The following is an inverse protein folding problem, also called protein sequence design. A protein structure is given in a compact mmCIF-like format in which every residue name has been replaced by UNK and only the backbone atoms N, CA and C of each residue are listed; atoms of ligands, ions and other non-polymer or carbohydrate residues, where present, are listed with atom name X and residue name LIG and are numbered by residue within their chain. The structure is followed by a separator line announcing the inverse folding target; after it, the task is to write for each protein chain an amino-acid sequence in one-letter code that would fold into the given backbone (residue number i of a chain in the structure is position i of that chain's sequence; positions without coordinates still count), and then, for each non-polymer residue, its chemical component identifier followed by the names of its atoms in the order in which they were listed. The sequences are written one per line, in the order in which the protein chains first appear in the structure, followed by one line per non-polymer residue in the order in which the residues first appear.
data_IF_354581245943
#
_entry.id   IF_354581245943
#
_cell.length_a   1.000
_cell.length_b   1.000
_cell.length_c   1.000
_cell.angle_alpha   90.00
_cell.angle_beta   90.00
_cell.angle_gamma   90.00
#
_symmetry.space_group_name_H-M   'P 1'
#
loop_
_entity.id
_entity.type
_entity.pdbx_description
1 polymer ?
#
# COMPACT_ATOMS: atom_id res chain seq x y z
N UNK A 1 0.21 -12.97 -11.97
CA UNK A 1 -1.05 -13.22 -11.43
C UNK A 1 -2.33 -14.03 -12.16
N UNK A 2 -3.43 -14.58 -11.79
CA UNK A 2 -4.27 -15.19 -11.93
C UNK A 2 -5.22 -14.60 -13.64
N UNK A 3 -4.82 -13.47 -13.67
CA UNK A 3 -5.38 -12.63 -14.32
C UNK A 3 -4.75 -12.24 -15.76
N UNK A 4 -5.52 -12.46 -17.33
CA UNK A 4 -5.17 -11.58 -18.27
C UNK A 4 -5.68 -9.93 -17.87
N UNK A 5 -4.89 -9.14 -18.30
CA UNK A 5 -5.35 -7.54 -18.36
C UNK A 5 -4.65 -6.58 -19.63
N UNK A 6 -5.01 -5.63 -19.92
CA UNK A 6 -4.94 -5.03 -20.84
C UNK A 6 -4.84 -3.58 -20.45
N UNK A 7 -4.83 -2.84 -21.03
CA UNK A 7 -4.82 -0.79 -21.15
C UNK A 7 -5.44 -0.05 -21.50
N UNK A 8 -5.30 1.17 -21.02
CA UNK A 8 -6.15 2.73 -21.41
C UNK A 8 -4.93 3.49 -21.51
N UNK A 9 -4.51 4.07 -22.83
CA UNK A 9 -3.73 4.99 -22.93
C UNK A 9 -4.28 6.27 -23.44
N UNK A 10 -3.26 7.57 -22.96
CA UNK A 10 -4.09 8.77 -23.72
C UNK A 10 -4.45 8.80 -25.04
N UNK A 11 -4.04 7.89 -26.33
CA UNK A 11 -4.59 7.50 -27.47
C UNK A 11 -6.18 6.95 -27.54
N UNK A 12 -6.63 6.34 -26.52
CA UNK A 12 -7.54 6.09 -26.30
C UNK A 12 -8.78 6.44 -25.19
N UNK A 13 -8.41 8.05 -25.49
CA UNK A 13 -9.20 9.25 -24.03
C UNK A 13 -8.73 9.58 -23.04
N UNK A 14 -7.84 8.33 -22.38
CA UNK A 14 -7.40 8.70 -21.05
C UNK A 14 -6.69 9.87 -20.87
N UNK A 15 -6.84 10.72 -19.88
CA UNK A 15 -6.44 12.12 -19.10
C UNK A 15 -4.88 12.03 -18.99
N UNK A 16 -4.59 13.08 -19.50
CA UNK A 16 -3.07 13.62 -19.01
C UNK A 16 -3.02 14.41 -18.40
N UNK A 17 -2.67 14.37 -17.03
CA UNK A 17 -2.43 15.32 -15.96
C UNK A 17 -3.39 16.02 -15.51
N UNK A 18 -3.03 17.33 -15.22
CA UNK A 18 -1.72 18.05 -15.25
C UNK A 18 -0.63 17.55 -14.30
N UNK A 19 -0.42 17.34 -13.38
CA UNK A 19 0.56 17.10 -12.25
C UNK A 19 1.20 15.61 -12.70
N UNK A 20 0.95 15.14 -13.84
CA UNK A 20 1.88 13.79 -14.16
C UNK A 20 1.95 13.62 -15.68
N UNK A 21 2.81 13.15 -16.65
CA UNK A 21 2.57 12.78 -18.00
C UNK A 21 2.40 11.17 -18.20
N UNK A 22 2.62 10.96 -19.49
CA UNK A 22 2.45 9.38 -19.62
C UNK A 22 2.02 8.13 -19.08
N UNK A 23 0.65 9.00 -18.65
CA UNK A 23 -0.15 7.64 -17.90
C UNK A 23 -0.51 6.67 -18.87
N UNK A 24 -0.72 5.31 -17.76
CA UNK A 24 -1.29 4.50 -18.71
C UNK A 24 -1.90 3.21 -17.73
N UNK A 25 -3.20 3.13 -17.98
CA UNK A 25 -4.07 2.32 -16.65
C UNK A 25 -4.10 0.93 -17.35
N UNK A 26 -3.83 0.08 -16.04
CA UNK A 26 -3.81 -1.33 -16.92
C UNK A 26 -5.23 -2.00 -15.70
N UNK A 27 -5.79 -2.73 -16.45
CA UNK A 27 -7.13 -3.56 -15.83
C UNK A 27 -7.08 -5.06 -16.08
N UNK A 28 -7.97 -5.75 -15.56
CA UNK A 28 -7.76 -6.94 -15.54
C UNK A 28 -8.27 -7.50 -16.37
N UNK A 29 -8.65 -8.69 -17.14
CA UNK A 29 -9.61 -9.03 -18.47
C UNK A 29 -10.33 -10.47 -17.19
N UNK A 30 -11.85 -9.99 -17.21
CA UNK A 30 -12.45 -11.06 -16.19
C UNK A 30 -12.21 -10.92 -14.80
N UNK A 31 -12.62 -11.60 -13.50
CA UNK A 31 -12.35 -11.06 -12.41
C UNK A 31 -13.95 -10.34 -11.68
N UNK A 32 -13.82 -10.07 -10.56
CA UNK A 32 -14.95 -9.27 -9.85
C UNK A 32 -14.58 -8.24 -9.54
N UNK A 33 -15.97 -7.11 -10.17
CA UNK A 33 -15.28 -5.72 -9.88
C UNK A 33 -16.86 -5.37 -8.63
N UNK A 34 -16.97 -4.40 -8.14
CA UNK A 34 -15.58 -3.34 -8.52
C UNK A 34 -14.08 -3.12 -8.08
N UNK A 35 -13.58 -3.21 -8.72
CA UNK A 35 -11.66 -3.57 -8.38
C UNK A 35 -10.96 -2.17 -7.61
N UNK A 36 -10.41 -2.31 -6.68
CA UNK A 36 -9.57 -1.85 -6.36
C UNK A 36 -8.17 -0.97 -7.02
N UNK A 37 -7.77 0.16 -6.42
CA UNK A 37 -6.78 0.69 -7.51
C UNK A 37 -5.29 0.80 -7.04
N UNK A 38 -4.39 1.04 -7.61
CA UNK A 38 -3.15 1.72 -6.97
C UNK A 38 -2.22 2.57 -8.23
N UNK A 39 -1.64 3.55 -7.77
CA UNK A 39 -1.06 4.11 -8.51
C UNK A 39 0.50 4.52 -8.22
N UNK A 40 1.33 4.28 -9.41
CA UNK A 40 3.07 4.09 -9.66
C UNK A 40 3.55 5.33 -10.02
N UNK A 41 4.52 5.90 -9.60
CA UNK A 41 5.34 6.98 -10.00
C UNK A 41 6.88 6.41 -9.85
N UNK A 42 8.05 6.57 -10.54
CA UNK A 42 8.97 6.69 -10.86
C UNK A 42 10.07 7.23 -10.34
N UNK A 43 11.08 6.50 -9.69
CA UNK A 43 12.54 7.66 -9.20
C UNK A 43 13.12 9.02 -9.51
N UNK A 44 13.89 9.37 -9.55
CA UNK A 44 14.73 10.14 -9.77
C UNK A 44 15.23 9.78 -11.22
N UNK A 45 14.91 10.92 -12.35
CA UNK A 45 15.17 10.60 -14.01
C UNK A 45 14.36 9.65 -14.13
N UNK A 46 13.84 9.13 -13.63
CA UNK A 46 12.68 8.03 -14.45
C UNK A 46 11.45 8.22 -14.88
N UNK A 47 11.24 7.93 -16.22
CA UNK A 47 9.68 7.95 -16.61
C UNK A 47 9.04 6.77 -16.76
N UNK A 48 7.73 7.19 -16.80
CA UNK A 48 6.81 6.52 -16.19
C UNK A 48 6.90 4.97 -16.56
N UNK A 49 7.47 4.41 -17.57
CA UNK A 49 7.73 3.04 -18.43
C UNK A 49 8.19 2.23 -17.33
N UNK A 50 9.45 2.62 -16.01
CA UNK A 50 9.98 2.34 -15.06
C UNK A 50 9.11 1.52 -14.07
N UNK A 51 8.01 1.80 -14.01
CA UNK A 51 6.73 1.34 -13.04
C UNK A 51 6.12 0.26 -13.76
N UNK A 52 6.66 0.14 -15.31
CA UNK A 52 5.59 -1.48 -15.85
C UNK A 52 5.44 -2.82 -15.36
N UNK A 53 6.88 -2.93 -14.88
CA UNK A 53 6.71 -4.27 -14.03
C UNK A 53 5.33 -4.49 -13.16
N UNK A 54 5.32 -3.42 -12.20
CA UNK A 54 4.74 -3.48 -10.68
C UNK A 54 3.34 -3.19 -11.61
N UNK A 55 3.01 -2.44 -12.16
CA UNK A 55 1.81 -1.99 -12.61
C UNK A 55 0.90 -3.29 -13.48
N UNK A 56 1.68 -4.35 -14.09
CA UNK A 56 1.27 -5.74 -14.97
C UNK A 56 1.10 -6.53 -13.80
N UNK A 57 2.21 -6.31 -12.51
CA UNK A 57 2.04 -7.61 -11.79
C UNK A 57 0.71 -7.39 -10.70
N UNK A 58 0.41 -5.97 -10.35
CA UNK A 58 -0.36 -5.49 -9.87
C UNK A 58 -2.25 -5.80 -10.61
N UNK A 59 -1.86 -5.76 -11.94
CA UNK A 59 -3.30 -6.05 -12.97
C UNK A 59 -3.56 -7.22 -13.00
N UNK A 60 -2.64 -8.13 -13.09
CA UNK A 60 -2.37 -9.52 -13.18
C UNK A 60 -3.17 -10.30 -12.00
N UNK A 61 -3.14 -9.52 -10.84
CA UNK A 61 -3.65 -9.86 -9.46
C UNK A 61 -4.98 -9.51 -9.49
N UNK A 62 -5.70 -8.27 -10.29
CA UNK A 62 -7.29 -8.46 -9.94
C UNK A 62 -7.26 -6.99 -9.60
N UNK A 63 -6.33 -6.14 -9.57
CA UNK A 63 -6.37 -4.50 -9.30
C UNK A 63 -6.35 -4.16 -10.94
N UNK A 64 -6.82 -2.98 -10.81
CA UNK A 64 -6.52 -1.49 -11.98
C UNK A 64 -4.98 -0.92 -11.45
N UNK A 65 -4.61 -0.71 -11.91
CA UNK A 65 -3.21 -0.56 -11.71
C UNK A 65 -2.55 0.69 -12.55
N UNK A 66 -2.46 2.44 -12.37
CA UNK A 66 -1.80 3.34 -13.26
C UNK A 66 -0.22 3.37 -13.17
N UNK A 67 -0.14 3.26 -14.12
CA UNK A 67 1.79 4.37 -13.94
C UNK A 67 1.49 5.36 -14.50
N UNK A 68 2.47 6.38 -13.99
CA UNK A 68 2.83 7.56 -14.57
C UNK A 68 4.24 8.25 -14.34
N UNK A 69 4.39 8.99 -15.22
CA UNK A 69 6.08 9.56 -15.38
C UNK A 69 5.79 11.28 -14.67
N UNK A 70 6.93 11.78 -14.10
CA UNK A 70 6.55 13.32 -13.51
C UNK A 70 6.82 14.21 -14.95
N UNK A 71 6.31 15.89 -14.68
CA UNK A 71 6.11 16.24 -15.58
C UNK A 71 7.75 16.84 -16.14
N UNK A 72 8.56 17.11 -15.21
CA UNK A 72 10.01 16.97 -15.15
C UNK A 72 10.99 15.72 -14.33
N UNK A 73 11.23 15.01 -15.10
CA UNK A 73 12.31 13.25 -14.55
C UNK A 73 13.17 14.09 -13.30
N UNK A 74 13.80 14.86 -13.85
CA UNK A 74 15.07 15.80 -12.86
C UNK A 74 14.40 17.08 -11.85
N UNK A 75 13.81 17.71 -11.68
CA UNK A 75 13.45 19.20 -11.53
C UNK A 75 11.94 18.73 -10.68
N UNK A 76 10.86 17.27 -10.44
CA UNK A 76 9.81 17.15 -10.18
C UNK A 76 10.53 16.80 -8.65
N UNK A 77 9.78 17.68 -7.42
CA UNK A 77 10.29 17.58 -6.30
C UNK A 77 9.29 16.33 -5.68
N UNK A 78 9.75 15.70 -4.30
CA UNK A 78 8.82 14.01 -3.54
C UNK A 78 7.45 14.95 -3.82
N UNK A 79 7.21 16.45 -3.37
CA UNK A 79 5.89 17.01 -3.27
C UNK A 79 4.84 16.94 -4.76
N UNK A 80 5.66 17.41 -5.53
CA UNK A 80 4.99 17.27 -7.14
C UNK A 80 4.84 15.98 -7.72
N UNK A 81 5.63 14.90 -7.59
CA UNK A 81 5.09 13.55 -7.49
C UNK A 81 3.94 12.99 -6.81
N UNK A 82 3.98 13.32 -5.73
CA UNK A 82 3.14 13.15 -4.72
C UNK A 82 1.28 13.91 -5.26
N UNK A 83 1.88 14.96 -5.72
CA UNK A 83 0.49 15.42 -6.76
C UNK A 83 0.08 14.80 -7.57
N UNK A 84 1.12 14.34 -8.64
CA UNK A 84 0.92 13.70 -9.21
C UNK A 84 0.42 12.05 -9.24
N UNK A 85 0.66 11.35 -7.98
CA UNK A 85 0.20 10.68 -7.29
C UNK A 85 -1.65 10.64 -7.39
N UNK A 86 -1.74 12.07 -6.48
CA UNK A 86 -3.73 12.22 -6.27
C UNK A 86 -3.83 12.79 -7.96
N UNK A 87 -3.57 13.09 -8.67
CA UNK A 87 -3.90 13.66 -9.74
C UNK A 87 -4.61 12.55 -10.59
N UNK A 88 -3.67 11.64 -10.76
CA UNK A 88 -3.62 10.31 -11.49
C UNK A 88 -5.01 9.31 -10.72
N UNK A 89 -5.18 9.39 -9.63
CA UNK A 89 -6.47 8.80 -9.17
C UNK A 89 -6.90 9.29 -9.33
N UNK A 90 -7.33 10.74 -9.65
CA UNK A 90 -8.99 11.56 -10.48
C UNK A 90 -8.85 11.51 -11.57
N UNK A 91 -7.96 10.94 -12.45
CA UNK A 91 -7.40 10.15 -14.05
C UNK A 91 -8.96 8.78 -14.03
N UNK A 92 -8.39 8.22 -13.29
CA UNK A 92 -9.12 7.00 -12.89
C UNK A 92 -10.42 6.95 -12.48
N UNK A 93 -10.42 7.83 -11.52
CA UNK A 93 -12.10 8.40 -11.23
C UNK A 93 -12.94 8.69 -12.33
N UNK A 94 -12.56 9.41 -13.26
CA UNK A 94 -12.73 10.15 -14.42
C UNK A 94 -13.47 8.87 -15.33
N UNK A 95 -11.96 7.98 -15.84
CA UNK A 95 -12.04 6.60 -16.52
C UNK A 95 -13.92 5.87 -15.70
N UNK A 96 -13.96 6.09 -14.50
CA UNK A 96 -14.87 4.96 -14.34
C UNK A 96 -16.26 5.65 -14.73
N UNK A 97 -16.55 6.84 -14.89
CA UNK A 97 -17.51 8.10 -14.91
C UNK A 97 -17.61 8.11 -17.50
N UNK A 98 -16.33 7.71 -17.66
CA UNK A 98 -16.45 8.08 -19.10
C UNK A 98 -17.17 6.83 -19.76
N UNK A 99 -17.82 7.37 -20.29
CA UNK A 99 -19.77 5.72 -21.35
C UNK A 99 -18.29 5.09 -22.13
N UNK A 100 -17.38 5.65 -22.62
CA UNK A 100 -16.12 4.82 -23.76
C UNK A 100 -15.22 4.08 -23.26
N UNK A 101 -14.99 4.37 -22.04
CA UNK A 101 -14.23 3.45 -21.32
C UNK A 101 -14.00 2.07 -20.81
N UNK A 102 -13.75 1.65 -20.78
CA UNK A 102 -13.18 -0.17 -20.76
C UNK A 102 -13.58 0.05 -19.41
N UNK A 103 -13.25 0.36 -18.33
CA UNK A 103 -13.75 0.07 -17.09
C UNK A 103 -14.37 1.47 -16.65
N UNK A 104 -15.40 1.64 -17.40
CA UNK A 104 -17.38 2.66 -17.07
C UNK A 104 -17.59 1.50 -16.15
N UNK A 105 -17.61 2.54 -14.69
CA UNK A 105 -18.69 1.77 -13.42
C UNK A 105 -17.76 0.41 -13.10
N UNK A 106 -16.42 -0.16 -12.59
CA UNK A 106 -15.96 -1.03 -12.78
C UNK A 106 -14.93 -0.77 -11.25
N UNK A 107 -14.66 0.41 -11.07
CA UNK A 107 -13.81 1.01 -10.04
C UNK A 107 -14.34 0.94 -8.72
N UNK A 108 -13.47 0.46 -7.83
CA UNK A 108 -14.35 1.27 -6.16
C UNK A 108 -13.73 2.32 -6.44
N UNK A 109 -14.49 3.15 -6.25
CA UNK A 109 -14.14 4.83 -5.90
C UNK A 109 -13.75 5.61 -4.64
N UNK A 110 -13.92 4.23 -3.79
CA UNK A 110 -13.16 4.71 -2.36
C UNK A 110 -12.10 4.00 -1.76
N UNK A 111 -11.57 3.10 -2.72
CA UNK A 111 -10.34 2.23 -2.88
C UNK A 111 -9.32 2.06 -3.73
N UNK A 112 -8.07 3.59 -3.06
CA UNK A 112 -7.30 3.88 -4.05
C UNK A 112 -6.06 3.41 -3.18
N UNK A 113 -4.89 3.57 -3.66
CA UNK A 113 -3.14 2.97 -2.91
C UNK A 113 -2.55 3.67 -3.97
N UNK A 114 -1.10 3.63 -3.40
CA UNK A 114 -0.17 4.74 -3.96
C UNK A 114 1.17 3.53 -3.49
N UNK A 115 2.14 3.98 -4.74
CA UNK A 115 3.12 3.16 -4.49
C UNK A 115 4.15 3.84 -5.61
N UNK A 116 5.73 3.82 -5.39
CA UNK A 116 6.42 4.55 -6.19
C UNK A 116 7.84 3.65 -5.32
N UNK A 117 8.99 4.18 -6.51
CA UNK A 117 10.34 3.41 -6.34
C UNK A 117 11.13 4.61 -6.13
N UNK A 118 12.04 4.72 -4.90
CA UNK A 118 13.62 6.07 -4.53
C UNK A 118 12.29 7.18 -4.06
N UNK A 119 12.94 8.15 -4.90
CA UNK A 119 12.21 9.48 -4.75
C UNK A 119 10.19 9.29 -5.07
N UNK A 120 9.98 8.34 -5.71
CA UNK A 120 8.67 8.30 -5.99
C UNK A 120 8.00 6.92 -5.16
N UNK A 121 9.16 6.90 -4.37
CA UNK A 121 8.46 5.79 -2.88
C UNK A 121 8.33 6.75 -1.66
N UNK A 122 9.12 8.31 -1.81
CA UNK A 122 8.82 9.07 -1.17
C UNK A 122 7.58 10.04 -1.22
N UNK A 123 7.49 10.25 -2.57
CA UNK A 123 6.38 10.77 -3.11
C UNK A 123 5.27 10.09 -2.83
N UNK A 124 4.92 8.59 -2.67
CA UNK A 124 3.90 7.84 -1.76
C UNK A 124 3.43 8.29 -0.76
N UNK A 125 4.48 8.50 0.44
CA UNK A 125 3.94 8.76 1.74
C UNK A 125 3.30 10.40 1.66
N UNK A 126 4.10 11.43 0.75
CA UNK A 126 3.54 12.73 0.69
C UNK A 126 2.06 12.65 0.14
N UNK A 127 1.84 11.78 -0.99
CA UNK A 127 0.43 11.64 -1.15
C UNK A 127 -0.37 11.53 0.02
N UNK A 128 0.11 10.26 1.14
CA UNK A 128 -0.86 9.68 2.06
C UNK A 128 -1.03 10.83 2.86
N UNK A 129 0.14 12.30 3.01
CA UNK A 129 -0.17 13.07 3.65
C UNK A 129 -1.07 14.05 3.50
N UNK A 130 -1.00 13.91 1.78
CA UNK A 130 -2.67 14.91 0.93
C UNK A 130 -4.04 14.12 1.43
N UNK A 131 -3.62 13.01 1.02
CA UNK A 131 -4.84 12.20 1.17
C UNK A 131 -5.00 10.93 1.85
N UNK A 132 -5.63 11.32 3.45
CA UNK A 132 -5.56 10.25 4.67
C UNK A 132 -6.67 9.20 4.14
N UNK A 133 -7.63 9.20 2.88
CA UNK A 133 -8.11 7.92 2.76
C UNK A 133 -7.60 7.22 1.96
N UNK A 134 -6.46 6.89 1.33
CA UNK A 134 -5.56 5.96 0.93
C UNK A 134 -5.51 5.10 1.71
N UNK A 135 -5.25 3.71 1.06
CA UNK A 135 -6.03 2.03 2.00
C UNK A 135 -4.23 1.81 1.96
N UNK A 136 -3.94 2.00 1.14
CA UNK A 136 -1.80 1.18 1.18
C UNK A 136 -1.04 2.29 0.92
N UNK A 137 -0.25 2.44 1.30
CA UNK A 137 1.57 2.74 0.99
C UNK A 137 2.40 1.71 0.80
N UNK A 138 2.83 1.04 -0.74
CA UNK A 138 3.66 0.20 -0.86
C UNK A 138 5.08 1.18 -1.45
N UNK A 139 6.48 2.05 -0.59
CA UNK A 139 7.39 2.17 -1.10
C UNK A 139 8.41 1.43 -1.23
N UNK A 140 8.82 1.32 -2.67
CA UNK A 140 10.09 0.93 -2.80
C UNK A 140 11.46 1.43 -2.92
N UNK A 141 11.95 1.04 -2.05
CA UNK A 141 13.49 1.57 -1.71
C UNK A 141 13.17 3.05 -1.40
N UNK A 142 12.20 3.92 -0.77
CA UNK A 142 12.26 5.38 -1.09
C UNK A 142 13.61 6.06 0.00
N UNK A 143 13.04 7.17 -0.47
CA UNK A 143 13.74 8.34 0.17
C UNK A 143 12.90 9.49 0.46
N UNK A 144 13.27 10.06 1.62
CA UNK A 144 12.19 11.25 1.80
C UNK A 144 13.16 12.33 2.61
N UNK A 145 13.11 13.51 1.82
CA UNK A 145 14.21 14.38 2.08
C UNK A 145 13.16 15.72 1.89
N UNK A 146 14.13 16.69 3.16
CA UNK A 146 13.74 17.85 2.79
C UNK A 146 14.96 18.71 2.67
N UNK A 147 14.73 20.02 1.96
CA UNK A 147 15.49 20.59 1.64
C UNK A 147 15.81 21.75 2.33
N UNK A 148 16.86 22.14 3.25
CA UNK A 148 16.51 23.95 4.00
C UNK A 148 17.83 23.96 4.70
N UNK A 149 18.87 24.36 3.43
CA UNK A 149 20.18 24.62 4.82
C UNK A 149 20.44 25.10 5.59
N UNK A 150 18.88 25.96 6.75
CA UNK A 150 19.27 26.60 7.46
C UNK A 150 18.49 25.39 8.85
N UNK A 151 17.92 24.44 7.95
CA UNK A 151 17.50 23.14 9.47
C UNK A 151 18.53 22.16 9.19
N UNK A 152 18.76 21.56 8.00
CA UNK A 152 19.52 20.20 7.54
C UNK A 152 20.74 20.35 7.51
N UNK A 153 21.36 19.39 7.53
CA UNK A 153 23.12 19.52 7.76
C UNK A 153 23.50 19.27 5.94
N UNK A 154 24.69 19.98 5.85
CA UNK A 154 25.26 19.69 4.45
C UNK A 154 25.71 18.24 4.59
N UNK A 155 25.25 18.11 3.52
CA UNK A 155 26.07 16.81 2.85
C UNK A 155 26.82 16.81 1.30
N UNK A 156 27.36 15.87 1.00
CA UNK A 156 28.30 16.07 -0.63
C UNK A 156 28.01 14.60 -1.36
N UNK A 157 27.41 14.81 -2.62
CA UNK A 157 26.92 13.69 -3.72
C UNK A 157 27.74 13.59 -4.44
N UNK A 158 29.14 13.01 -5.51
CA UNK A 158 28.89 13.07 -6.91
C UNK A 158 29.77 15.18 -6.61
N UNK A 159 30.09 15.61 -5.61
CA UNK A 159 30.75 16.50 -5.88
C UNK A 159 29.80 17.78 -5.94
N UNK A 160 28.83 17.69 -5.85
CA UNK A 160 27.40 18.67 -5.24
C UNK A 160 27.40 19.05 -3.57
N UNK A 161 26.74 19.85 -3.15
CA UNK A 161 26.40 20.17 -1.77
C UNK A 161 25.25 19.71 -1.93
N UNK A 162 24.44 19.37 -0.70
CA UNK A 162 23.03 19.38 -0.40
C UNK A 162 22.84 19.66 0.58
N UNK A 163 21.68 20.50 1.59
CA UNK A 163 21.43 20.79 2.69
C UNK A 163 20.13 19.70 2.77
N UNK A 164 19.96 18.44 2.90
CA UNK A 164 18.68 17.57 3.12
C UNK A 164 19.06 17.35 4.34
N UNK A 165 17.43 16.35 4.78
CA UNK A 165 17.60 15.75 6.19
C UNK A 165 15.77 15.29 6.08
N UNK A 166 15.81 14.03 6.75
CA UNK A 166 14.17 13.42 6.94
C UNK A 166 13.32 14.28 7.92
N UNK A 167 12.86 14.58 7.54
CA UNK A 167 11.83 15.73 8.71
C UNK A 167 10.49 14.98 9.15
N UNK A 168 10.10 14.28 10.47
CA UNK A 168 9.15 13.54 11.11
C UNK A 168 8.09 13.59 10.17
N UNK A 169 7.71 14.80 10.51
CA UNK A 169 6.43 15.69 9.65
C UNK A 169 6.03 14.94 8.95
N UNK A 170 6.85 15.00 7.73
CA UNK A 170 6.25 14.22 6.29
C UNK A 170 6.14 12.88 6.10
N UNK A 171 6.73 11.98 7.45
CA UNK A 171 5.72 10.79 7.16
C UNK A 171 4.77 10.62 9.04
N UNK A 172 4.24 11.55 9.06
CA UNK A 172 3.07 11.49 10.42
C UNK A 172 1.48 11.76 9.48
N UNK A 173 1.69 10.26 8.97
CA UNK A 173 -0.05 10.01 8.43
C UNK A 173 0.13 8.85 8.94
N UNK A 174 -1.56 8.77 9.08
CA UNK A 174 -2.33 7.08 9.33
C UNK A 174 -2.40 5.99 8.28
N UNK A 175 -2.08 6.24 7.04
CA UNK A 175 -1.87 5.27 5.85
C UNK A 175 -1.60 3.86 6.34
N UNK A 176 -1.71 2.98 6.11
CA UNK A 176 -1.10 1.91 6.18
C UNK A 176 0.52 1.66 5.40
N UNK A 177 1.35 1.28 5.58
CA UNK A 177 2.96 1.73 4.92
C UNK A 177 3.25 0.07 4.75
N UNK A 178 4.05 -0.64 3.87
CA UNK A 178 5.29 -1.56 3.65
C UNK A 178 6.31 -0.57 2.65
N UNK A 179 7.18 -1.07 3.59
CA UNK A 179 8.68 -0.04 3.45
C UNK A 179 9.56 -1.41 2.91
N UNK A 180 10.10 -1.12 1.90
CA UNK A 180 11.51 -2.30 1.46
C UNK A 180 12.32 -1.09 1.40
N UNK A 181 13.82 -1.72 1.88
CA UNK A 181 14.54 -1.36 1.93
C UNK A 181 16.13 -2.08 1.87
N UNK A 182 17.24 -1.56 1.13
CA UNK A 182 17.94 -2.65 1.10
C UNK A 182 19.42 -2.27 2.28
N UNK A 183 20.05 -3.42 2.40
CA UNK A 183 21.04 -3.29 3.88
C UNK A 183 22.01 -2.62 3.44
N UNK A 184 22.41 -2.28 2.08
CA UNK A 184 23.58 -1.90 1.72
C UNK A 184 23.73 -0.40 0.96
N UNK A 185 22.24 0.08 0.73
CA UNK A 185 21.78 1.23 0.24
C UNK A 185 22.46 2.16 0.64
N UNK A 186 22.94 2.68 1.52
CA UNK A 186 23.33 3.83 2.43
C UNK A 186 25.03 3.95 1.55
N UNK A 187 25.46 2.49 1.36
CA UNK A 187 26.77 2.70 0.66
C UNK A 187 26.87 3.24 -0.94
N UNK A 188 25.76 2.98 -1.73
CA UNK A 188 25.63 3.29 -2.78
C UNK A 188 24.58 4.87 -2.40
N UNK A 189 24.01 5.32 -1.41
CA UNK A 189 23.59 6.69 -1.77
C UNK A 189 24.04 7.14 0.07
N UNK A 190 25.40 7.67 -0.17
CA UNK A 190 25.88 8.14 0.93
C UNK A 190 25.38 9.75 1.57
N UNK A 191 24.77 10.47 0.07
CA UNK A 191 24.04 11.50 0.48
C UNK A 191 22.75 11.48 1.60
N UNK A 192 22.41 10.32 1.37
CA UNK A 192 21.29 10.13 1.69
C UNK A 192 20.51 9.50 3.45
N UNK A 193 22.12 9.19 3.60
CA UNK A 193 22.13 8.36 5.09
C UNK A 193 20.97 9.30 6.56
N UNK A 194 20.56 8.42 6.84
CA UNK A 194 19.18 9.23 7.64
C UNK A 194 17.63 9.50 6.90
N UNK A 195 17.88 8.82 5.97
CA UNK A 195 16.43 9.50 4.86
C UNK A 195 16.10 8.49 4.41
N UNK A 196 16.71 7.33 3.77
CA UNK A 196 16.17 5.90 3.55
C UNK A 196 14.69 5.06 4.57
N UNK A 197 14.55 3.79 3.57
CA UNK A 197 13.82 3.04 4.20
C UNK A 197 13.71 2.88 5.52
N UNK A 198 14.65 2.36 6.29
CA UNK A 198 14.89 2.27 7.57
C UNK A 198 14.72 3.54 8.16
N UNK A 199 14.85 5.14 7.91
CA UNK A 199 15.09 6.04 9.00
C UNK A 199 13.50 6.45 8.93
N UNK A 200 12.48 6.19 7.58
CA UNK A 200 11.21 6.48 7.17
C UNK A 200 10.25 5.56 8.33
N UNK A 201 10.59 4.27 8.75
CA UNK A 201 9.91 3.55 9.41
C UNK A 201 10.39 4.32 10.64
N UNK A 202 11.65 4.09 11.31
CA UNK A 202 11.55 4.38 12.32
C UNK A 202 10.73 5.97 13.01
N UNK A 203 11.12 6.95 11.86
CA UNK A 203 9.87 8.21 12.18
C UNK A 203 8.55 8.43 11.97
N UNK A 204 7.84 7.38 10.92
CA UNK A 204 6.57 6.98 11.46
C UNK A 204 5.56 6.49 12.37
N UNK A 205 4.18 6.99 12.83
CA UNK A 205 3.98 6.83 14.13
C UNK A 205 4.07 5.56 13.90
N UNK A 206 3.88 5.33 15.38
CA UNK A 206 3.58 4.04 16.25
C UNK A 206 1.70 3.50 15.88
N UNK A 207 1.40 4.40 15.84
CA UNK A 207 -0.22 3.87 15.64
C UNK A 207 -0.75 3.76 14.07
N UNK A 208 0.29 3.75 13.19
CA UNK A 208 0.11 3.76 11.72
C UNK A 208 1.12 2.18 11.57
N UNK A 209 0.01 1.35 10.56
CA UNK A 209 0.04 0.28 10.41
C UNK A 209 1.45 -0.18 9.76
N UNK A 210 2.72 -0.84 9.55
CA UNK A 210 3.58 -0.61 8.67
C UNK A 210 4.29 -1.70 9.15
N UNK A 211 5.41 -2.14 7.78
CA UNK A 211 5.89 -3.08 7.85
C UNK A 211 7.57 -2.76 7.30
N UNK A 212 8.67 -2.73 7.65
CA UNK A 212 9.70 -2.39 7.15
C UNK A 212 10.33 -4.10 6.55
N UNK A 213 11.06 -3.96 5.49
CA UNK A 213 11.53 -5.44 5.06
C UNK A 213 12.80 -4.86 4.14
N UNK A 214 13.76 -4.82 4.91
CA UNK A 214 15.01 -5.02 4.53
C UNK A 214 15.78 -6.32 4.00
N UNK A 215 15.88 -5.55 2.76
CA UNK A 215 16.56 -7.03 1.76
C UNK A 215 18.15 -7.50 2.12
N UNK A 216 18.39 -8.67 2.52
CA UNK A 216 20.08 -8.90 3.16
C UNK A 216 21.04 -8.63 2.29
N UNK A 217 22.22 -8.24 1.86
CA UNK A 217 23.26 -8.10 1.02
C UNK A 217 22.40 -6.71 -0.24
N UNK A 218 21.20 -6.35 -0.21
CA UNK A 218 20.94 -5.60 -1.00
C UNK A 218 20.81 -3.83 -0.94
N UNK A 219 21.51 -3.74 -2.75
CA UNK A 219 21.32 -1.86 -2.29
C UNK A 219 20.26 -1.07 -2.81
N UNK A 220 20.13 -0.30 -3.55
CA UNK A 220 19.13 0.80 -3.81
C UNK A 220 17.58 -0.24 -4.73
N UNK A 221 18.53 -0.72 -5.55
CA UNK A 221 17.23 -1.29 -6.36
C UNK A 221 16.66 -2.95 -5.95
N UNK A 222 16.81 -3.04 -4.53
CA UNK A 222 15.98 -4.55 -4.27
C UNK A 222 14.54 -4.87 -4.37
N UNK A 223 13.89 -3.13 -4.43
CA UNK A 223 12.31 -3.46 -4.57
C UNK A 223 11.79 -2.91 -5.92
N UNK A 224 12.88 -2.65 -7.08
CA UNK A 224 12.95 -1.75 -7.79
C UNK A 224 11.51 -2.73 -9.21
N UNK A 225 11.68 -3.96 -9.02
CA UNK A 225 10.37 -4.64 -9.69
C UNK A 225 10.49 -5.65 -8.77
N UNK A 226 9.13 -6.17 -9.22
CA UNK A 226 8.24 -7.64 -8.39
C UNK A 226 9.23 -8.83 -8.93
N UNK A 227 9.23 -9.64 -7.77
CA UNK A 227 10.01 -10.67 -7.99
C UNK A 227 9.84 -11.55 -6.81
N UNK A 228 9.98 -13.01 -6.18
CA UNK A 228 10.26 -13.43 -4.96
C UNK A 228 9.29 -12.53 -3.84
N UNK A 229 10.07 -12.86 -2.67
CA UNK A 229 9.61 -12.65 -1.55
C UNK A 229 9.05 -11.03 -1.79
N UNK A 230 9.30 -10.23 -2.29
CA UNK A 230 8.91 -8.56 -2.54
C UNK A 230 7.82 -8.73 -3.09
N UNK A 231 7.72 -9.34 -4.59
CA UNK A 231 6.10 -9.29 -4.50
C UNK A 231 4.94 -10.08 -4.00
N UNK A 232 5.57 -11.05 -3.50
CA UNK A 232 4.73 -11.53 -2.45
C UNK A 232 4.18 -10.63 -0.88
N UNK A 233 5.21 -10.02 -0.63
CA UNK A 233 4.84 -8.98 0.57
C UNK A 233 3.66 -8.28 0.25
N UNK A 234 4.21 -7.49 -0.95
CA UNK A 234 3.84 -6.18 -1.87
C UNK A 234 2.37 -6.70 -2.26
N UNK A 235 2.15 -8.14 -2.30
CA UNK A 235 0.69 -8.41 -2.90
C UNK A 235 -0.15 -8.62 -1.64
N UNK A 236 0.29 -9.35 -0.74
CA UNK A 236 0.02 -9.84 0.76
C UNK A 236 -0.94 -8.24 1.88
N UNK A 237 0.04 -7.04 1.31
CA UNK A 237 -0.11 -5.71 1.68
C UNK A 237 -1.16 -5.59 1.05
N UNK A 238 -1.57 -5.40 0.05
CA UNK A 238 -2.53 -5.14 -0.73
C UNK A 238 -3.87 -5.87 -0.73
N UNK A 239 -4.04 -7.15 -0.30
CA UNK A 239 -4.56 -8.09 0.12
C UNK A 239 -5.72 -7.40 1.36
N UNK A 240 -4.15 -7.61 2.50
CA UNK A 240 -5.09 -7.14 3.87
C UNK A 240 -5.64 -5.45 4.31
N UNK A 241 -5.24 -4.58 3.59
CA UNK A 241 -5.29 -3.43 3.73
C UNK A 241 -6.56 -2.95 2.77
N UNK A 242 -6.50 -3.56 1.28
CA UNK A 242 -7.42 -3.16 0.41
C UNK A 242 -8.64 -3.83 -0.12
N UNK A 243 -8.03 -5.30 0.25
CA UNK A 243 -9.25 -6.62 0.02
C UNK A 243 -9.97 -7.56 1.85
N UNK A 244 -9.41 -6.28 2.68
CA UNK A 244 -9.76 -7.00 3.78
C UNK A 244 -9.46 -8.33 3.85
N UNK A 245 -8.60 -9.34 3.29
CA UNK A 245 -7.76 -10.68 3.37
C UNK A 245 -7.42 -10.89 4.76
N UNK A 246 -7.69 -11.19 5.86
CA UNK A 246 -6.95 -11.46 7.01
C UNK A 246 -6.11 -12.40 6.83
N UNK A 247 -6.61 -13.83 5.99
CA UNK A 247 -5.20 -14.94 5.78
C UNK A 247 -3.90 -14.34 4.71
N UNK A 248 -4.13 -13.32 4.43
CA UNK A 248 -2.79 -12.34 3.78
C UNK A 248 -1.84 -11.63 5.05
N UNK A 249 -2.87 -11.44 5.92
CA UNK A 249 -1.90 -10.99 7.43
C UNK A 249 -1.47 -11.65 7.93
N UNK A 250 -1.61 -13.00 8.28
CA UNK A 250 -0.99 -14.00 9.00
C UNK A 250 0.32 -14.09 8.17
N UNK A 251 0.49 -14.16 6.56
CA UNK A 251 1.26 -14.73 5.54
C UNK A 251 2.38 -12.98 5.78
N UNK A 252 2.04 -12.05 6.38
CA UNK A 252 2.99 -10.68 6.29
C UNK A 252 3.93 -10.92 7.63
N UNK A 253 2.96 -11.69 8.49
CA UNK A 253 3.76 -12.18 10.28
C UNK A 253 4.94 -13.01 10.04
N UNK A 254 5.48 -13.75 8.90
CA UNK A 254 6.48 -14.44 8.30
C UNK A 254 7.95 -13.61 8.26
N UNK A 255 8.98 -14.32 9.16
CA UNK A 255 10.22 -13.37 8.77
C UNK A 255 10.38 -13.96 7.08
N UNK A 256 10.56 -13.24 6.27
CA UNK A 256 11.28 -12.96 4.82
C UNK A 256 12.67 -13.96 4.87
N UNK A 257 12.59 -14.54 4.01
CA UNK A 257 14.44 -15.41 3.55
C UNK A 257 14.93 -14.01 3.31
N UNK A 258 14.62 -13.48 2.51
CA UNK A 258 15.43 -12.27 1.85
C UNK A 258 16.17 -11.36 2.49
N UNK A 259 15.50 -11.01 3.85
CA UNK A 259 15.45 -10.01 4.94
C UNK A 259 16.58 -10.16 5.20
N UNK A 260 17.73 -8.91 5.50
CA UNK A 260 18.89 -8.79 6.68
C UNK A 260 17.97 -8.56 7.98
N UNK A 261 16.59 -7.43 7.89
CA UNK A 261 15.24 -6.86 8.57
C UNK A 261 14.01 -7.02 8.65
N UNK A 262 13.77 -7.56 9.28
CA UNK A 262 12.14 -7.75 9.50
C UNK A 262 10.97 -6.59 10.70
N UNK A 263 10.94 -5.65 10.26
CA UNK A 263 10.37 -5.20 11.36
C UNK A 263 8.32 -4.64 10.94
N UNK A 264 7.41 -5.00 12.29
CA UNK A 264 6.22 -4.87 11.63
C UNK A 264 5.55 -4.69 13.11
N UNK A 265 4.78 -3.66 13.33
CA UNK A 265 3.98 -2.96 14.36
C UNK A 265 2.43 -3.77 14.07
N UNK A 266 1.97 -4.38 12.72
CA UNK A 266 0.76 -4.91 12.68
C UNK A 266 0.37 -5.87 13.69
N UNK A 267 -0.74 -6.39 14.06
CA UNK A 267 -1.24 -7.10 14.60
C UNK A 267 -2.70 -8.01 13.49
N UNK A 268 -2.18 -9.04 13.37
CA UNK A 268 -3.35 -9.71 12.87
C UNK A 268 -4.68 -9.88 13.36
N UNK A 269 -5.49 -9.02 13.08
CA UNK A 269 -6.71 -9.58 13.73
C UNK A 269 -6.69 -11.00 13.96
N UNK A 270 -7.10 -11.77 14.98
CA UNK A 270 -7.41 -13.49 14.31
C UNK A 270 -8.36 -13.57 13.68
N UNK A 271 -7.98 -14.05 12.71
CA UNK A 271 -8.94 -14.67 11.89
C UNK A 271 -9.81 -15.76 13.07
N UNK A 272 -10.89 -14.81 13.81
CA UNK A 272 -11.43 -15.65 14.62
C UNK A 272 -12.16 -16.86 14.39
N UNK A 273 -11.69 -18.08 14.83
CA UNK A 273 -12.41 -19.06 14.32
C UNK A 273 -14.19 -18.64 14.41
N UNK A 274 -14.33 -19.08 13.47
CA UNK A 274 -15.48 -18.21 13.59
C UNK A 274 -16.79 -19.36 14.98
N UNK A 275 -17.30 -18.01 15.63
CA UNK A 275 -17.25 -18.04 17.13
C UNK A 275 -16.51 -18.00 18.00
N UNK A 276 -15.20 -17.58 17.68
CA UNK A 276 -14.23 -17.31 18.94
C UNK A 276 -14.05 -15.81 19.25
N UNK A 277 -15.12 -15.09 20.01
CA UNK A 277 -15.26 -13.87 19.90
C UNK A 277 -14.21 -13.34 21.02
N UNK A 278 -13.82 -14.05 21.44
CA UNK A 278 -12.85 -13.44 22.72
C UNK A 278 -11.43 -13.39 22.37
N UNK A 279 -11.15 -14.36 21.16
CA UNK A 279 -9.36 -14.34 20.64
C UNK A 279 -8.76 -15.38 21.26
N UNK A 280 -9.62 -16.77 21.51
CA UNK A 280 -8.63 -17.37 22.80
C UNK A 280 -8.09 -18.70 22.13
N UNK A 281 -8.75 -18.75 20.51
CA UNK A 281 -8.76 -19.84 19.94
C UNK A 281 -9.45 -20.93 20.68
N UNK A 282 -10.23 -21.00 21.03
CA UNK A 282 -11.21 -22.04 21.80
C UNK A 282 -12.35 -21.46 21.88
N UNK A 283 -13.66 -22.01 20.79
CA UNK A 283 -14.86 -21.74 20.66
C UNK A 283 -15.46 -22.22 22.30
N UNK A 284 -16.24 -21.49 22.95
CA UNK A 284 -16.69 -22.17 24.40
C UNK A 284 -17.77 -20.73 25.06
N UNK A 285 -18.08 -21.25 26.04
CA UNK A 285 -19.32 -20.16 26.44
C UNK A 285 -19.13 -18.81 26.67
N UNK A 286 -17.81 -18.79 27.04
CA UNK A 286 -16.91 -17.20 27.27
C UNK A 286 -18.21 -16.68 26.07
N UNK A 287 -17.50 -17.19 24.43
CA UNK A 287 -17.91 -16.27 23.58
C UNK A 287 -19.15 -16.27 23.19
N UNK A 288 -20.20 -16.88 23.66
CA UNK A 288 -21.99 -17.13 23.71
C UNK A 288 -21.77 -15.94 24.66
N UNK A 289 -21.14 -15.10 26.03
CA UNK A 289 -21.70 -14.75 26.49
C UNK A 289 -20.93 -12.95 25.62
N UNK A 290 -20.02 -12.95 25.44
CA UNK A 290 -19.60 -11.98 24.53
C UNK A 290 -20.49 -11.56 23.48
N UNK A 291 -20.74 -12.97 22.34
CA UNK A 291 -22.15 -12.42 21.60
C UNK A 291 -23.11 -11.85 22.01
N UNK A 292 -23.53 -12.86 23.26
CA UNK A 292 -24.65 -11.89 23.71
C UNK A 292 -24.68 -10.16 23.89
N UNK A 293 -23.58 -9.80 24.54
CA UNK A 293 -22.77 -8.16 24.80
C UNK A 293 -23.19 -7.75 23.34
N UNK A 294 -22.38 -8.03 22.24
CA UNK A 294 -22.61 -7.22 20.66
C UNK A 294 -24.11 -7.14 20.46
N UNK A 295 -25.13 -8.46 20.46
CA UNK A 295 -26.28 -7.68 20.17
C UNK A 295 -26.79 -7.09 21.05
N UNK A 296 -27.02 -7.32 22.64
CA UNK A 296 -27.48 -6.04 23.43
C UNK A 296 -27.16 -5.25 23.35
N UNK A 297 -25.76 -4.70 22.38
CA UNK A 297 -25.21 -3.34 22.35
C UNK A 297 -25.06 -2.69 20.42
N UNK A 298 -25.85 -4.05 19.98
CA UNK A 298 -26.03 -3.78 18.91
C UNK A 298 -24.49 -3.52 18.01
N UNK A 299 -23.68 -3.42 18.26
CA UNK A 299 -22.39 -3.78 17.94
C UNK A 299 -21.76 -4.58 17.18
N UNK A 300 -21.11 -4.55 16.16
CA UNK A 300 -20.65 -5.85 14.69
C UNK A 300 -19.51 -6.01 15.09
N UNK A 301 -19.28 -7.50 15.16
CA UNK A 301 -17.90 -8.29 15.24
C UNK A 301 -18.18 -9.61 14.36
N UNK A 302 -17.03 -9.81 13.50
CA UNK A 302 -17.12 -10.70 12.48
C UNK A 302 -16.77 -12.03 12.92
N UNK A 303 -16.19 -12.31 14.20
CA UNK A 303 -16.28 -13.72 14.48
C UNK A 303 -17.62 -14.17 15.51
N UNK A 304 -18.36 -13.25 16.00
CA UNK A 304 -20.13 -13.52 15.96
C UNK A 304 -21.10 -13.35 14.80
N UNK A 305 -20.68 -13.01 13.76
CA UNK A 305 -21.52 -12.88 12.90
C UNK A 305 -21.65 -14.55 11.97
N UNK A 306 -21.94 -15.72 12.91
CA UNK A 306 -21.92 -17.02 12.54
C UNK A 306 -22.84 -17.21 10.93
N UNK A 307 -23.80 -16.23 10.58
CA UNK A 307 -24.94 -16.49 9.70
C UNK A 307 -23.75 -15.64 8.33
N UNK A 308 -23.25 -14.64 8.25
CA UNK A 308 -22.61 -13.72 7.27
C UNK A 308 -23.65 -13.15 6.81
N UNK A 309 -24.57 -12.43 7.76
CA UNK A 309 -25.28 -11.71 7.32
C UNK A 309 -25.65 -10.22 7.33
N UNK A 310 -23.98 -9.50 7.88
CA UNK A 310 -23.27 -8.89 8.33
C UNK A 310 -24.09 -7.69 9.43
N UNK A 311 -24.87 -8.63 10.20
CA UNK A 311 -25.68 -8.38 11.39
C UNK A 311 -25.33 -9.12 12.49
N UNK A 312 -24.95 -8.91 13.73
CA UNK A 312 -25.06 -9.91 15.02
C UNK A 312 -25.95 -9.91 15.81
N UNK A 313 -26.97 -10.63 15.61
CA UNK A 313 -28.01 -11.08 16.58
C UNK A 313 -28.23 -12.24 17.44
N UNK A 314 -29.75 -12.86 17.50
CA UNK A 314 -30.05 -13.80 18.29
C UNK A 314 -29.81 -15.29 17.24
N UNK A 315 -29.87 -15.19 15.94
CA UNK A 315 -29.58 -16.20 15.15
C UNK A 315 -28.22 -16.73 15.29
N UNK A 316 -27.24 -15.80 15.70
CA UNK A 316 -25.83 -16.23 15.70
C UNK A 316 -25.46 -17.02 17.11
N UNK A 317 -25.80 -16.24 17.82
CA UNK A 317 -25.99 -16.78 19.33
C UNK A 317 -26.40 -18.31 19.38
N UNK A 318 -27.51 -18.87 18.53
CA UNK A 318 -28.29 -20.19 18.63
C UNK A 318 -26.62 -20.66 17.60
N UNK A 319 -26.61 -20.28 16.67
CA UNK A 319 -25.65 -20.83 15.92
C UNK A 319 -24.30 -21.33 16.73
N UNK A 320 -23.81 -20.38 17.25
CA UNK A 320 -22.41 -20.68 18.36
C UNK A 320 -22.72 -21.67 19.20
N UNK A 321 -23.95 -21.84 20.05
CA UNK A 321 -24.83 -22.60 20.95
C UNK A 321 -24.70 -23.98 20.33
N UNK A 322 -25.09 -24.08 19.10
CA UNK A 322 -24.87 -25.47 18.41
C UNK A 322 -23.59 -25.79 18.20
N UNK A 323 -22.52 -25.29 17.49
CA UNK A 323 -21.30 -25.32 17.52
C UNK A 323 -20.62 -26.00 18.71
N UNK A 324 -20.83 -25.56 19.60
CA UNK A 324 -20.70 -26.01 20.76
C UNK A 324 -20.92 -27.10 21.20
N UNK A 325 -22.19 -27.51 21.29
CA UNK A 325 -22.56 -28.54 21.55
C UNK A 325 -22.84 -29.99 20.97
N UNK A 326 -21.88 -29.93 19.52
CA UNK A 326 -21.30 -31.02 18.72
C UNK A 326 -20.04 -31.14 18.61
#
# INVERSE_FOLDING_TARGET
GPYQFTTITESQGLRNGPDYRDGVVYYPIGGEAPYKSIVLTPGFGGGSTEMSNWAEFYASHGFIAMRIGPNDEINDSHYQRGQGLIDAIESIKQENSRLDSPINGLVDMDSFSVSGYSMGGGASHDAAMMDGSLKAVISLNPTVIFEDCNLCPANTYEGEVYCICLVPEFVDHSVPSLIFAGEVEVNELTAYEGMLGQDIYANMPESTDKIMFEGANSGHGFAASPYGEVQEYALNWMKYHVLDDVDACESLLIYPSLASQYLTNIECGSSGMLGDVNGDSIVNIQDVILTINLVLSNQYNMSADLNSDSTVDVLDVVQLVNIILN
#
